data_IF_973571613004
#
_entry.id   IF_973571613004
#
_cell.length_a   1.000
_cell.length_b   1.000
_cell.length_c   1.000
_cell.angle_alpha   90.00
_cell.angle_beta   90.00
_cell.angle_gamma   90.00
#
_symmetry.space_group_name_H-M   'P 1'
#
loop_
_entity.id
_entity.type
_entity.pdbx_description
1 polymer ?
#
# COMPACT_ATOMS: atom_id res chain seq x y z
N UNK A 1 -9.55 -5.62 32.94
CA UNK A 1 -10.29 -5.74 32.23
C UNK A 1 -10.93 -7.23 31.89
N UNK A 2 -13.07 -7.08 31.35
CA UNK A 2 -13.69 -8.19 31.76
C UNK A 2 -12.78 -9.85 30.87
N UNK A 3 -11.96 -9.52 29.63
CA UNK A 3 -12.07 -10.57 28.87
C UNK A 3 -10.91 -11.32 29.61
N UNK A 4 -10.00 -11.14 30.13
CA UNK A 4 -8.87 -11.97 30.77
C UNK A 4 -9.44 -12.76 32.02
N UNK A 5 -10.56 -12.11 32.37
CA UNK A 5 -11.39 -13.02 33.66
C UNK A 5 -11.95 -14.27 33.09
N UNK A 6 -12.45 -14.37 31.86
CA UNK A 6 -12.86 -15.27 31.34
C UNK A 6 -11.95 -16.48 30.38
N UNK A 7 -11.41 -15.61 29.55
CA UNK A 7 -10.18 -16.30 28.83
C UNK A 7 -8.53 -15.96 29.44
N UNK A 8 -8.25 -16.91 30.08
CA UNK A 8 -6.63 -17.09 30.44
C UNK A 8 -5.57 -17.07 29.56
N UNK A 9 -6.10 -17.87 28.44
CA UNK A 9 -4.69 -17.99 27.45
C UNK A 9 -4.95 -17.35 25.94
N UNK A 10 -4.15 -16.81 25.30
CA UNK A 10 -4.18 -16.77 24.09
C UNK A 10 -4.95 -17.37 23.06
N UNK A 11 -4.32 -18.99 23.00
CA UNK A 11 -4.83 -20.05 22.49
C UNK A 11 -6.65 -20.28 22.55
N UNK A 12 -7.01 -20.12 23.74
CA UNK A 12 -8.72 -19.83 23.90
C UNK A 12 -9.34 -18.92 22.88
N UNK A 13 -8.85 -17.49 23.06
CA UNK A 13 -9.57 -16.37 22.55
C UNK A 13 -9.07 -16.83 21.01
N UNK A 14 -8.04 -16.82 20.53
CA UNK A 14 -7.65 -17.00 18.77
C UNK A 14 -8.75 -17.52 17.97
N UNK A 15 -9.57 -18.42 18.70
CA UNK A 15 -10.49 -19.45 17.91
C UNK A 15 -11.96 -18.97 18.40
N UNK A 16 -12.49 -18.13 19.13
CA UNK A 16 -13.64 -17.56 19.32
C UNK A 16 -14.21 -16.40 18.07
N UNK A 17 -15.26 -16.48 18.20
CA UNK A 17 -15.82 -15.11 17.58
C UNK A 17 -16.47 -14.11 18.59
N UNK A 18 -16.35 -13.31 18.26
CA UNK A 18 -16.68 -12.13 18.70
C UNK A 18 -18.29 -12.18 19.62
N UNK A 19 -19.55 -13.10 19.29
CA UNK A 19 -20.66 -13.20 20.08
C UNK A 19 -19.96 -14.49 20.77
N UNK A 20 -18.75 -15.11 20.88
CA UNK A 20 -18.91 -16.05 22.09
C UNK A 20 -17.78 -15.34 23.22
N UNK A 21 -17.23 -14.51 23.32
CA UNK A 21 -16.38 -13.36 23.87
C UNK A 21 -17.26 -12.40 24.58
N UNK A 22 -18.30 -11.85 23.90
CA UNK A 22 -19.17 -10.72 24.74
C UNK A 22 -20.41 -11.21 24.69
N UNK A 23 -20.85 -10.84 25.87
CA UNK A 23 -22.44 -11.00 26.07
C UNK A 23 -23.52 -10.29 24.48
N UNK A 24 -24.38 -10.94 24.35
CA UNK A 24 -25.40 -10.26 23.59
C UNK A 24 -25.84 -8.69 23.14
N UNK A 25 -26.32 -8.82 24.93
CA UNK A 25 -26.72 -7.19 25.41
C UNK A 25 -25.08 -6.17 25.31
N UNK A 26 -24.19 -6.69 25.52
CA UNK A 26 -23.31 -5.51 25.44
C UNK A 26 -23.03 -5.47 23.31
N UNK A 27 -22.97 -6.53 23.06
CA UNK A 27 -22.69 -6.76 21.72
C UNK A 27 -24.06 -5.18 20.43
N UNK A 28 -25.39 -5.45 21.15
CA UNK A 28 -26.28 -4.54 20.61
C UNK A 28 -26.41 -3.29 21.21
N UNK A 29 -25.80 -2.99 22.19
CA UNK A 29 -25.32 -1.33 22.83
C UNK A 29 -23.91 -0.82 22.53
N UNK A 30 -23.53 -2.02 21.45
CA UNK A 30 -22.08 -1.37 20.93
C UNK A 30 -21.90 -0.25 19.81
N UNK A 31 -21.07 0.36 19.29
CA UNK A 31 -21.42 0.76 18.34
C UNK A 31 -20.78 -0.18 17.17
N UNK A 32 -21.35 -0.58 16.14
CA UNK A 32 -20.26 -1.25 15.10
C UNK A 32 -20.08 -0.34 14.37
N UNK A 33 -18.44 -0.59 13.66
CA UNK A 33 -18.15 -0.17 12.66
C UNK A 33 -17.67 -0.78 11.31
N UNK A 34 -17.73 -0.67 10.29
CA UNK A 34 -17.38 -1.58 9.06
C UNK A 34 -16.13 -0.96 8.43
N UNK A 35 -15.08 -1.50 8.05
CA UNK A 35 -14.33 -1.02 6.80
C UNK A 35 -14.38 -2.18 5.85
N UNK A 36 -14.80 -1.25 4.63
CA UNK A 36 -14.88 -1.98 3.27
C UNK A 36 -13.74 -2.20 2.57
N UNK A 37 -12.91 -1.32 2.68
CA UNK A 37 -11.69 -1.42 1.99
C UNK A 37 -10.37 -1.31 2.74
N UNK A 38 -9.48 -2.63 2.75
CA UNK A 38 -8.30 -2.42 3.22
C UNK A 38 -7.27 -2.76 2.80
N UNK A 39 -7.44 -2.65 0.98
CA UNK A 39 -6.05 -2.35 0.07
C UNK A 39 -5.81 -1.39 -0.38
N UNK A 40 -4.54 -1.10 -0.93
CA UNK A 40 -4.61 -0.13 -1.87
C UNK A 40 -5.36 -0.73 -3.33
N UNK A 41 -6.23 0.80 -3.80
CA UNK A 41 -6.92 0.24 -4.99
C UNK A 41 -6.54 1.55 -5.91
N UNK A 42 -6.92 1.25 -7.76
CA UNK A 42 -7.06 2.24 -8.43
C UNK A 42 -8.36 2.30 -8.45
N UNK A 43 -9.29 3.71 -8.67
CA UNK A 43 -10.71 3.91 -9.01
C UNK A 43 -10.78 4.47 -10.48
N UNK A 44 -11.45 3.66 -10.92
CA UNK A 44 -11.68 4.28 -12.46
C UNK A 44 -12.37 4.87 -12.56
N UNK A 45 -12.64 6.54 -13.33
CA UNK A 45 -13.44 7.22 -13.35
C UNK A 45 -14.35 6.46 -14.97
N UNK A 46 -15.78 6.76 -14.75
CA UNK A 46 -16.35 6.31 -16.00
C UNK A 46 -16.94 6.88 -16.54
N UNK A 47 -17.14 7.73 -15.99
CA UNK A 47 -18.24 9.20 -16.22
C UNK A 47 -19.44 9.14 -14.83
N UNK A 48 -20.34 8.12 -15.01
CA UNK A 48 -21.65 7.88 -14.22
C UNK A 48 -20.73 7.27 -12.61
N UNK A 49 -19.94 6.71 -12.75
CA UNK A 49 -19.48 5.64 -11.28
C UNK A 49 -18.15 5.66 -11.53
N UNK A 50 -17.45 4.97 -10.22
CA UNK A 50 -16.16 4.56 -10.12
C UNK A 50 -15.83 3.02 -10.47
N UNK A 51 -15.30 2.40 -11.00
CA UNK A 51 -15.20 1.22 -10.78
C UNK A 51 -13.82 0.80 -9.99
N UNK A 52 -13.40 -0.27 -9.15
CA UNK A 52 -12.59 -0.43 -8.18
C UNK A 52 -11.60 -1.15 -8.84
N UNK A 53 -10.78 -0.89 -8.82
CA UNK A 53 -9.06 -2.04 -9.38
C UNK A 53 -8.29 -2.00 -7.96
N UNK A 54 -7.89 -3.39 -7.18
CA UNK A 54 -7.10 -3.17 -6.18
C UNK A 54 -5.76 -3.63 -6.76
N UNK A 55 -4.80 -2.84 -6.36
CA UNK A 55 -3.03 -3.56 -6.46
C UNK A 55 -2.85 -4.60 -6.41
N UNK A 56 -1.64 -5.35 -7.13
CA UNK A 56 -0.89 -6.54 -6.91
C UNK A 56 -0.89 -6.53 -5.13
N UNK A 57 -0.58 -8.13 -4.87
CA UNK A 57 -0.40 -8.04 -3.56
C UNK A 57 0.76 -7.57 -2.85
N UNK A 58 1.68 -7.45 -3.81
CA UNK A 58 3.26 -6.89 -3.45
C UNK A 58 3.07 -5.25 -2.86
N UNK A 59 1.88 -4.57 -3.49
CA UNK A 59 2.31 -3.13 -3.32
C UNK A 59 1.52 -2.78 -1.85
N UNK A 60 0.69 -4.51 -1.59
CA UNK A 60 0.02 -4.29 0.02
C UNK A 60 0.73 -5.08 0.78
N UNK A 61 1.76 -5.44 0.81
CA UNK A 61 2.73 -5.91 2.12
C UNK A 61 3.02 -4.81 2.50
N UNK A 62 3.09 -2.98 2.39
CA UNK A 62 3.46 -2.40 3.29
C UNK A 62 2.32 -1.41 2.97
N UNK A 63 2.12 -0.06 3.82
CA UNK A 63 1.70 0.97 3.64
C UNK A 63 2.26 2.11 2.58
N UNK A 64 1.79 2.33 1.48
CA UNK A 64 1.93 3.01 0.48
C UNK A 64 1.66 4.90 0.85
N UNK A 65 2.80 5.42 0.80
CA UNK A 65 2.91 6.91 0.79
C UNK A 65 2.63 7.91 -0.12
N UNK A 66 3.49 7.41 -1.36
CA UNK A 66 3.46 8.30 -2.72
C UNK A 66 3.71 7.19 -3.58
N UNK A 67 3.31 7.93 -4.80
CA UNK A 67 2.83 7.41 -6.34
C UNK A 67 3.31 8.18 -6.93
N UNK A 68 4.17 7.90 -8.29
CA UNK A 68 4.77 9.19 -9.07
C UNK A 68 4.44 7.86 -10.27
N UNK A 69 3.88 9.10 -11.55
CA UNK A 69 3.58 8.23 -12.81
C UNK A 69 4.75 8.88 -13.45
N UNK A 70 5.21 7.29 -14.66
CA UNK A 70 6.17 7.77 -15.29
C UNK A 70 5.36 7.46 -16.87
N UNK A 71 5.48 8.26 -17.47
CA UNK A 71 4.93 8.33 -18.89
C UNK A 71 5.58 7.30 -19.40
N UNK A 72 5.40 6.05 -20.31
CA UNK A 72 5.51 5.28 -20.80
C UNK A 72 5.30 5.61 -22.84
N UNK A 73 5.91 4.51 -23.60
CA UNK A 73 5.77 4.83 -24.99
C UNK A 73 4.42 3.97 -24.78
N UNK A 74 3.28 4.51 -26.07
CA UNK A 74 1.96 3.81 -26.53
C UNK A 74 1.26 3.31 -25.60
N UNK A 75 0.48 4.24 -24.66
CA UNK A 75 -0.67 3.96 -23.88
C UNK A 75 -0.23 2.95 -22.65
N UNK A 76 0.97 2.84 -22.77
CA UNK A 76 1.35 2.02 -20.88
C UNK A 76 1.79 3.20 -19.94
N UNK A 77 1.56 3.46 -19.10
CA UNK A 77 1.96 4.13 -17.70
C UNK A 77 2.62 3.31 -16.67
N UNK A 78 3.75 3.60 -16.69
CA UNK A 78 4.96 3.41 -15.17
C UNK A 78 4.31 3.67 -14.14
N UNK A 79 4.43 3.26 -13.02
CA UNK A 79 3.99 3.65 -11.50
C UNK A 79 5.20 3.34 -10.78
N UNK A 80 5.77 4.44 -10.69
CA UNK A 80 6.79 3.91 -8.99
C UNK A 80 6.04 4.20 -7.56
N UNK A 81 6.43 3.26 -6.38
CA UNK A 81 5.68 3.42 -5.40
C UNK A 81 6.50 3.34 -4.38
N UNK A 82 5.74 4.25 -3.06
CA UNK A 82 7.22 4.31 -2.36
C UNK A 82 6.13 4.02 -0.42
N UNK A 83 6.89 3.34 0.26
CA UNK A 83 6.12 3.46 1.32
C UNK A 83 6.94 2.82 2.68
N UNK A 84 6.25 2.45 3.48
CA UNK A 84 6.29 1.83 4.89
C UNK A 84 6.38 2.72 6.39
N UNK A 85 6.20 2.10 7.18
CA UNK A 85 5.68 2.49 8.82
C UNK A 85 6.71 2.14 9.34
N UNK A 86 7.22 2.53 10.15
CA UNK A 86 8.33 2.33 11.10
C UNK A 86 7.76 2.60 12.54
N UNK A 87 6.99 3.52 12.12
CA UNK A 87 6.70 4.37 13.91
C UNK A 87 5.36 3.92 14.03
N UNK A 88 5.35 2.28 14.31
CA UNK A 88 4.18 1.85 14.91
C UNK A 88 3.86 1.67 16.24
N UNK A 89 3.13 1.10 16.83
CA UNK A 89 2.86 1.00 18.44
C UNK A 89 3.31 -0.79 18.42
N UNK A 90 5.02 -0.60 19.25
CA UNK A 90 5.41 -1.68 19.55
C UNK A 90 5.07 -3.39 19.43
N UNK A 91 3.99 -3.63 19.93
CA UNK A 91 3.00 -4.71 19.18
C UNK A 91 2.72 -5.13 18.42
N UNK A 92 2.45 -4.55 17.60
CA UNK A 92 2.45 -5.12 16.00
C UNK A 92 3.66 -4.83 15.38
N UNK A 93 4.96 -4.13 15.80
CA UNK A 93 6.27 -4.25 14.93
C UNK A 93 5.98 -3.46 13.81
N UNK A 94 7.16 -3.42 12.70
CA UNK A 94 7.59 -2.49 12.02
C UNK A 94 6.51 -2.98 10.54
N UNK A 95 6.34 -2.03 9.92
CA UNK A 95 5.68 -2.56 8.60
C UNK A 95 6.56 -1.96 7.52
N UNK A 96 7.55 -3.20 6.84
CA UNK A 96 9.00 -2.51 6.65
C UNK A 96 9.24 -3.48 5.19
N UNK A 97 8.19 -4.07 4.91
CA UNK A 97 8.19 -5.24 3.45
C UNK A 97 8.60 -4.58 2.33
N UNK A 98 8.33 -3.26 1.68
CA UNK A 98 8.07 -2.75 1.02
C UNK A 98 9.82 -2.52 0.80
N UNK A 99 10.03 -2.23 -0.87
CA UNK A 99 11.67 -1.65 -1.47
C UNK A 99 11.21 -0.69 -2.29
N UNK A 100 10.30 -0.30 -2.31
CA UNK A 100 9.70 0.27 -3.72
C UNK A 100 9.31 -0.30 -4.53
N UNK A 101 8.29 -0.35 -5.63
CA UNK A 101 7.98 -1.02 -6.23
C UNK A 101 7.87 -0.04 -7.88
N UNK A 102 8.12 -0.98 -9.08
CA UNK A 102 7.82 -0.38 -9.80
C UNK A 102 6.95 -1.51 -10.62
N UNK A 103 5.81 -0.95 -11.32
CA UNK A 103 4.73 -1.75 -12.55
C UNK A 103 4.64 -0.78 -13.37
N UNK A 104 4.16 -1.28 -14.64
CA UNK A 104 3.33 -0.83 -15.39
C UNK A 104 1.51 -1.24 -15.77
N UNK A 105 0.96 0.18 -16.45
CA UNK A 105 -0.39 -0.05 -16.17
C UNK A 105 -0.74 0.09 -17.73
N UNK A 106 -2.00 -0.78 -18.04
CA UNK A 106 -1.97 -0.62 -19.55
C UNK A 106 -3.39 -0.64 -19.40
N UNK A 107 -4.47 0.38 -20.39
CA UNK A 107 -5.74 -0.07 -20.45
C UNK A 107 -6.14 -1.01 -21.61
N UNK A 108 -7.07 -2.38 -20.95
CA UNK A 108 -7.84 -3.04 -21.89
C UNK A 108 -9.06 -2.54 -21.97
N UNK A 109 -9.29 -2.63 -23.01
CA UNK A 109 -10.83 -1.89 -22.96
C UNK A 109 -11.42 -1.45 -22.06
N UNK A 110 -12.10 -1.93 -21.10
CA UNK A 110 -12.79 -1.46 -19.86
C UNK A 110 -11.86 -1.88 -18.55
N UNK A 111 -10.69 -1.76 -18.50
CA UNK A 111 -10.40 -2.63 -17.54
C UNK A 111 -8.82 -1.87 -17.65
N UNK A 112 -8.05 -2.12 -16.53
CA UNK A 112 -6.48 -1.97 -16.90
C UNK A 112 -5.89 -3.10 -15.96
N UNK A 113 -4.87 -3.22 -16.74
CA UNK A 113 -3.73 -4.22 -16.78
C UNK A 113 -2.68 -4.15 -15.84
N UNK A 114 -2.15 -4.55 -15.53
CA UNK A 114 -0.83 -4.37 -14.28
C UNK A 114 -0.11 -5.49 -14.97
N UNK A 115 1.42 -5.47 -14.86
CA UNK A 115 2.70 -5.88 -15.44
C UNK A 115 3.69 -5.21 -14.98
N UNK A 116 4.81 -6.02 -15.37
CA UNK A 116 6.24 -5.84 -15.30
C UNK A 116 6.19 -5.42 -13.39
N UNK A 117 6.10 -6.24 -12.43
CA UNK A 117 5.77 -5.54 -11.19
C UNK A 117 7.45 -6.34 -10.54
N UNK A 118 8.16 -4.98 -10.29
CA UNK A 118 9.74 -5.19 -9.54
C UNK A 118 9.66 -4.42 -8.81
N UNK A 119 10.65 -4.79 -7.85
CA UNK A 119 11.18 -3.87 -6.84
C UNK A 119 12.35 -3.15 -7.39
N UNK A 120 12.28 -1.70 -6.73
CA UNK A 120 13.08 -0.51 -6.73
C UNK A 120 14.70 -0.80 -5.68
N UNK A 121 14.57 -1.74 -4.85
CA UNK A 121 15.53 -2.32 -4.02
C UNK A 121 15.86 -0.93 -3.43
N UNK A 122 14.83 -0.36 -2.57
CA UNK A 122 15.04 0.83 -2.09
C UNK A 122 14.55 0.74 -0.12
N UNK A 123 15.25 0.67 0.50
CA UNK A 123 15.12 0.57 1.90
C UNK A 123 14.32 1.63 2.76
N UNK A 124 13.81 1.89 3.36
CA UNK A 124 13.62 2.81 4.50
C UNK A 124 11.83 2.87 3.98
N UNK A 125 11.66 4.10 5.08
CA UNK A 125 10.27 4.90 5.01
C UNK A 125 10.45 5.63 3.67
N UNK A 126 9.76 5.32 2.83
CA UNK A 126 9.78 6.35 1.78
C UNK A 126 8.54 7.00 1.57
N UNK A 127 8.68 8.51 1.67
CA UNK A 127 7.72 9.26 1.73
C UNK A 127 7.52 10.20 0.42
N UNK A 128 8.24 10.18 -0.35
CA UNK A 128 8.26 11.02 -1.73
C UNK A 128 9.54 10.98 -2.61
N UNK A 129 8.47 10.93 -3.87
CA UNK A 129 9.40 10.48 -5.36
C UNK A 129 9.26 11.97 -5.93
N UNK A 130 10.46 12.70 -6.21
CA UNK A 130 10.22 14.49 -6.84
C UNK A 130 10.94 13.77 -8.08
N UNK A 131 10.49 14.17 -8.99
CA UNK A 131 11.11 13.99 -10.38
C UNK A 131 11.71 15.18 -10.98
N UNK A 132 12.68 15.21 -11.98
CA UNK A 132 13.52 16.12 -12.03
C UNK A 132 14.49 15.72 -13.22
N UNK A 133 15.01 16.62 -14.08
CA UNK A 133 15.99 16.32 -15.32
C UNK A 133 17.46 16.59 -14.85
N UNK A 134 18.48 16.11 -15.19
CA UNK A 134 19.67 16.56 -15.58
C UNK A 134 20.67 16.24 -16.79
N UNK A 135 21.22 17.09 -17.59
CA UNK A 135 21.44 16.46 -18.48
C UNK A 135 20.54 15.84 -19.66
N UNK A 136 19.31 16.50 -19.84
CA UNK A 136 18.38 15.35 -20.55
C UNK A 136 17.63 14.21 -19.84
N UNK A 137 18.68 13.84 -18.90
CA UNK A 137 18.03 12.70 -18.55
C UNK A 137 16.85 12.96 -17.11
N UNK A 138 16.05 11.60 -17.19
CA UNK A 138 15.25 11.65 -15.65
C UNK A 138 15.46 10.98 -14.41
N UNK A 139 15.11 11.50 -14.09
CA UNK A 139 15.48 11.27 -12.28
C UNK A 139 14.66 11.36 -11.41
N UNK A 140 14.63 10.78 -9.67
CA UNK A 140 13.63 10.73 -9.45
C UNK A 140 14.50 11.38 -7.83
N UNK A 141 14.32 12.18 -7.15
CA UNK A 141 14.87 12.05 -5.92
C UNK A 141 14.43 11.61 -4.68
N UNK A 142 14.74 10.68 -3.54
CA UNK A 142 13.75 9.72 -3.33
C UNK A 142 13.98 10.65 -1.51
N UNK A 143 12.83 10.81 -1.36
CA UNK A 143 12.85 11.38 0.15
C UNK A 143 12.52 10.02 0.86
N UNK A 144 13.68 9.63 2.02
CA UNK A 144 13.40 8.74 2.85
C UNK A 144 13.44 9.11 4.62
N UNK A 145 12.32 8.99 5.39
CA UNK A 145 12.51 9.41 6.49
C UNK A 145 13.65 8.86 7.55
N UNK A 146 13.83 9.54 8.09
CA UNK A 146 15.25 9.50 8.87
C UNK A 146 16.41 8.65 8.01
N UNK A 147 16.13 8.98 7.02
CA UNK A 147 17.11 8.19 6.62
C UNK A 147 18.05 9.53 4.94
N UNK A 148 19.30 9.18 4.39
CA UNK A 148 19.78 9.72 3.50
C UNK A 148 18.26 9.84 1.93
N UNK A 149 18.47 10.95 1.62
CA UNK A 149 17.74 11.35 -0.12
C UNK A 149 19.08 9.67 -0.92
N UNK A 150 18.28 9.37 -1.64
CA UNK A 150 18.74 8.24 -2.62
C UNK A 150 18.03 9.19 -4.21
N UNK A 151 18.85 9.11 -5.15
CA UNK A 151 18.22 9.20 -6.52
C UNK A 151 18.14 7.89 -7.00
N UNK A 152 16.99 7.88 -8.11
CA UNK A 152 16.55 6.87 -9.17
C UNK A 152 16.73 7.44 -10.20
N UNK A 153 17.23 6.65 -10.95
CA UNK A 153 17.73 6.64 -12.52
C UNK A 153 16.95 5.81 -13.21
N UNK A 154 15.54 7.11 -14.24
CA UNK A 154 15.03 6.01 -15.03
C UNK A 154 15.80 5.89 -16.60
N UNK A 155 15.82 4.72 -16.88
CA UNK A 155 16.50 4.12 -18.19
C UNK A 155 15.02 4.33 -18.90
N UNK A 156 14.89 5.07 -20.15
CA UNK A 156 14.29 4.89 -20.95
C UNK A 156 14.44 4.17 -22.16
N UNK A 157 14.10 3.19 -22.03
CA UNK A 157 14.56 1.78 -23.08
C UNK A 157 13.75 2.11 -24.36
N UNK A 158 14.82 2.72 -25.71
CA UNK A 158 14.58 2.89 -26.83
C UNK A 158 13.85 1.51 -27.32
#
# INVERSE_FOLDING_TARGET
>A
PSIKKKLFYYKDYSTLSIDKIFDKKILNQSISLDVDLLESSIFINNGENFSKKPFPAEINYSSVYDIEVIKNQKDILGLIIGGNQFKVKPQFGRYDASKGWYMEISREKDSLKFSKISSLNIEGEIRKFIPFKNFGQKYFVVGINDNNIKFLKINENK
#
